data_IF_013372241047
#
_entry.id   IF_013372241047
#
_cell.length_a   1.000
_cell.length_b   1.000
_cell.length_c   1.000
_cell.angle_alpha   90.00
_cell.angle_beta   90.00
_cell.angle_gamma   90.00
#
_symmetry.space_group_name_H-M   'P 1'
#
loop_
_entity.id
_entity.type
_entity.pdbx_description
1 polymer ?
#
# COMPACT_ATOMS: atom_id res chain seq x y z
N UNK A 1 -16.90 20.95 -71.69
CA UNK A 1 -17.83 21.54 -70.81
C UNK A 1 -17.81 20.52 -69.30
N UNK A 2 -17.58 20.94 -68.33
CA UNK A 2 -18.00 20.55 -66.92
C UNK A 2 -18.89 19.64 -66.65
N UNK A 3 -18.99 18.61 -65.31
CA UNK A 3 -17.71 18.36 -64.72
C UNK A 3 -18.03 16.82 -63.62
N UNK A 4 -17.45 16.67 -62.58
CA UNK A 4 -17.15 16.06 -61.49
C UNK A 4 -15.86 14.85 -61.10
N UNK A 5 -15.08 15.48 -59.96
CA UNK A 5 -15.35 15.37 -58.57
C UNK A 5 -15.84 14.11 -58.19
N UNK A 6 -15.18 13.32 -57.09
CA UNK A 6 -14.15 13.74 -55.71
C UNK A 6 -13.65 12.56 -55.54
N UNK A 7 -12.44 13.01 -54.85
CA UNK A 7 -11.85 12.40 -53.47
C UNK A 7 -11.41 10.61 -53.45
N UNK A 8 -10.60 10.01 -52.74
CA UNK A 8 -10.61 9.30 -51.98
C UNK A 8 -9.37 8.45 -51.91
N UNK A 9 -8.34 8.42 -51.55
CA UNK A 9 -7.06 7.27 -50.66
C UNK A 9 -7.18 6.09 -50.58
N UNK A 10 -6.48 5.28 -50.75
CA UNK A 10 -5.15 4.86 -50.52
C UNK A 10 -5.50 3.27 -50.08
N UNK A 11 -5.77 2.33 -50.68
CA UNK A 11 -5.08 0.94 -50.31
C UNK A 11 -3.82 0.26 -50.67
N UNK A 12 -2.55 0.52 -50.55
CA UNK A 12 -1.53 -0.19 -51.20
C UNK A 12 -1.73 -1.13 -51.59
N UNK A 13 -1.86 -2.37 -52.34
CA UNK A 13 -2.22 -3.70 -52.49
C UNK A 13 -0.75 -3.81 -51.95
N UNK A 14 -0.45 -5.29 -50.40
CA UNK A 14 0.44 -5.91 -50.50
C UNK A 14 -0.06 -7.31 -51.18
N UNK A 15 0.53 -7.44 -52.13
CA UNK A 15 1.29 -8.38 -53.44
C UNK A 15 1.79 -9.40 -52.34
N UNK A 16 1.01 -11.02 -52.77
CA UNK A 16 1.87 -11.86 -52.14
C UNK A 16 3.12 -12.16 -53.04
N UNK A 17 4.10 -13.31 -52.86
CA UNK A 17 5.13 -13.87 -53.25
C UNK A 17 6.71 -13.06 -52.98
N UNK A 18 7.11 -13.64 -52.76
CA UNK A 18 8.09 -14.92 -52.59
C UNK A 18 9.41 -14.64 -51.55
N UNK A 19 9.67 -15.82 -50.63
CA UNK A 19 11.16 -16.55 -50.21
C UNK A 19 10.54 -17.13 -49.07
N UNK A 20 10.29 -18.71 -50.11
CA UNK A 20 10.46 -19.94 -48.71
C UNK A 20 12.54 -19.54 -48.55
N UNK A 21 12.55 -19.74 -47.17
CA UNK A 21 13.65 -20.44 -46.90
C UNK A 21 13.00 -21.04 -45.56
N UNK A 22 13.17 -22.56 -45.63
CA UNK A 22 12.89 -23.49 -44.53
C UNK A 22 14.06 -23.02 -43.67
N UNK A 23 14.32 -21.91 -42.61
CA UNK A 23 14.89 -22.46 -41.38
C UNK A 23 13.74 -22.83 -40.14
N UNK A 24 14.44 -23.93 -39.70
CA UNK A 24 13.53 -24.09 -38.93
C UNK A 24 13.86 -23.41 -37.54
N UNK A 25 12.63 -22.73 -36.99
CA UNK A 25 13.22 -21.90 -35.83
C UNK A 25 12.71 -22.92 -34.67
N UNK A 26 14.14 -23.36 -34.48
CA UNK A 26 14.52 -23.54 -33.41
C UNK A 26 14.19 -22.58 -31.91
N UNK A 27 13.08 -22.78 -30.50
CA UNK A 27 13.18 -21.55 -29.60
C UNK A 27 12.42 -20.57 -29.77
N UNK A 28 11.33 -20.06 -30.14
CA UNK A 28 9.88 -20.14 -29.21
C UNK A 28 9.43 -20.56 -28.36
N UNK A 29 10.13 -20.90 -27.45
CA UNK A 29 9.75 -21.36 -25.78
C UNK A 29 8.75 -20.85 -25.38
N UNK A 30 7.04 -20.55 -25.11
CA UNK A 30 5.97 -19.50 -24.83
C UNK A 30 6.87 -19.28 -23.85
N UNK A 31 7.36 -17.98 -23.76
CA UNK A 31 7.29 -17.16 -22.69
C UNK A 31 6.07 -17.34 -21.67
N UNK A 32 6.47 -18.21 -20.29
CA UNK A 32 5.28 -18.50 -19.46
C UNK A 32 5.61 -16.62 -19.72
N UNK A 33 3.65 -16.32 -20.09
CA UNK A 33 2.68 -15.68 -19.56
C UNK A 33 2.92 -15.07 -18.01
N UNK A 34 3.71 -15.21 -17.20
CA UNK A 34 3.89 -14.85 -15.95
C UNK A 34 3.33 -13.56 -16.12
N UNK A 35 1.94 -13.46 -15.74
CA UNK A 35 1.18 -12.69 -15.77
C UNK A 35 1.72 -11.48 -14.06
N UNK A 36 2.84 -10.59 -14.96
CA UNK A 36 3.31 -9.68 -13.85
C UNK A 36 2.46 -9.28 -12.71
N UNK A 37 3.16 -9.40 -11.57
CA UNK A 37 2.59 -9.42 -10.06
C UNK A 37 2.47 -7.95 -10.05
N UNK A 38 0.89 -7.58 -9.98
CA UNK A 38 0.96 -6.21 -9.31
C UNK A 38 0.60 -5.94 -8.17
N UNK A 39 1.19 -5.09 -7.39
CA UNK A 39 0.40 -5.12 -5.82
C UNK A 39 -0.41 -4.47 -5.96
N UNK A 40 -1.55 -5.08 -5.01
CA UNK A 40 -2.94 -4.51 -5.35
C UNK A 40 -3.65 -4.37 -4.13
N UNK A 41 -3.52 -5.25 -3.22
CA UNK A 41 -4.40 -4.89 -1.94
C UNK A 41 -3.15 -5.82 -0.67
N UNK A 42 -3.69 -5.15 0.64
CA UNK A 42 -2.96 -5.42 1.47
C UNK A 42 -4.48 -6.76 2.49
N UNK A 43 -3.69 -7.52 3.45
CA UNK A 43 -4.27 -8.22 4.15
C UNK A 43 -3.78 -7.79 4.90
N UNK A 44 -4.84 -7.73 6.53
CA UNK A 44 -4.09 -7.14 7.39
C UNK A 44 -4.36 -8.22 8.26
N UNK A 45 -3.18 -8.42 9.66
CA UNK A 45 -3.81 -9.60 10.79
C UNK A 45 -2.89 -8.10 12.08
N UNK A 46 -4.24 -7.88 12.77
CA UNK A 46 -4.02 -7.08 13.95
C UNK A 46 -3.34 -7.97 15.12
N UNK A 47 -2.24 -7.51 15.60
CA UNK A 47 -1.42 -8.14 17.03
C UNK A 47 -2.44 -7.83 18.39
N UNK A 48 -1.85 -8.24 19.58
CA UNK A 48 -2.38 -7.65 20.53
C UNK A 48 -1.55 -6.34 21.29
N UNK A 49 -2.13 -5.96 22.33
CA UNK A 49 -1.73 -4.60 22.82
C UNK A 49 -0.71 -5.04 23.81
N UNK A 50 -0.03 -4.08 23.92
CA UNK A 50 1.34 -4.07 24.91
C UNK A 50 0.77 -2.51 25.35
N UNK A 51 0.59 -2.50 26.70
CA UNK A 51 0.23 -1.41 27.68
C UNK A 51 1.72 -1.04 28.25
N UNK A 52 2.06 0.71 28.59
CA UNK A 52 3.27 1.34 28.94
C UNK A 52 2.57 2.02 29.54
N UNK A 53 3.47 1.89 31.31
CA UNK A 53 2.95 2.99 32.32
C UNK A 53 4.85 2.74 32.92
N UNK A 54 5.00 4.22 32.09
CA UNK A 54 6.61 4.53 32.30
C UNK A 54 7.56 3.51 31.53
N UNK A 55 7.63 2.59 31.27
CA UNK A 55 8.59 1.50 30.07
C UNK A 55 9.08 2.74 28.96
N UNK A 56 10.17 2.57 28.27
CA UNK A 56 10.29 3.18 27.36
C UNK A 56 10.07 2.77 25.88
N UNK A 57 9.10 3.21 25.04
CA UNK A 57 8.86 2.80 23.58
C UNK A 57 9.63 3.86 22.22
N UNK A 58 10.13 3.05 21.42
CA UNK A 58 11.57 3.68 20.44
C UNK A 58 12.55 4.88 21.42
N UNK A 59 12.17 5.24 20.71
CA UNK A 59 12.78 7.19 21.12
C UNK A 59 12.23 8.06 22.50
N UNK A 60 11.32 7.11 23.10
CA UNK A 60 10.79 7.89 24.11
C UNK A 60 11.42 6.80 25.29
N UNK A 61 11.51 8.11 26.20
CA UNK A 61 12.28 7.48 27.58
C UNK A 61 10.85 6.81 28.41
N UNK A 62 9.78 7.27 28.33
CA UNK A 62 9.02 7.16 29.59
C UNK A 62 7.67 7.51 28.64
N UNK A 63 7.15 5.70 28.16
CA UNK A 63 5.58 5.90 27.58
C UNK A 63 4.52 5.86 28.45
N UNK A 64 3.75 6.00 28.51
CA UNK A 64 2.11 5.93 29.00
C UNK A 64 0.91 6.18 28.08
N UNK A 65 0.65 4.42 28.01
CA UNK A 65 -0.33 4.38 26.63
C UNK A 65 0.14 2.90 26.75
N UNK A 66 -0.48 2.19 25.13
CA UNK A 66 0.11 1.35 24.07
C UNK A 66 0.35 1.33 23.02
N UNK A 67 0.74 0.63 22.52
CA UNK A 67 0.79 -0.11 21.29
C UNK A 67 0.38 -1.65 20.48
N UNK A 68 -0.03 -1.55 19.34
CA UNK A 68 -0.41 -2.98 18.33
C UNK A 68 0.11 -3.10 17.36
N UNK A 69 0.44 -4.23 17.18
CA UNK A 69 1.47 -4.57 15.70
C UNK A 69 -0.03 -4.79 15.02
N UNK A 70 0.64 -4.29 13.48
CA UNK A 70 -0.43 -4.86 12.36
C UNK A 70 0.90 -5.33 11.44
N UNK A 71 0.52 -6.40 11.18
CA UNK A 71 1.16 -7.59 10.05
C UNK A 71 0.19 -7.20 8.89
N UNK A 72 0.85 -6.47 7.68
CA UNK A 72 0.29 -6.44 6.46
C UNK A 72 1.05 -7.69 5.70
N UNK A 73 0.12 -8.29 4.55
CA UNK A 73 0.70 -8.84 3.82
C UNK A 73 0.52 -8.57 2.46
N UNK A 74 0.94 -8.05 1.57
CA UNK A 74 1.22 -7.59 0.17
C UNK A 74 0.73 -8.69 -0.93
N UNK A 75 -0.36 -8.64 -1.49
CA UNK A 75 -1.44 -9.34 -2.18
C UNK A 75 -1.44 -8.96 -3.39
N UNK A 76 -1.40 -9.81 -4.72
CA UNK A 76 -1.32 -9.34 -5.86
C UNK A 76 -2.67 -9.24 -6.79
N UNK A 77 -2.83 -9.04 -7.99
CA UNK A 77 -4.04 -9.42 -8.64
C UNK A 77 -4.99 -10.09 -8.14
N UNK A 78 -4.34 -11.91 -8.01
CA UNK A 78 -5.22 -12.70 -8.05
C UNK A 78 -5.32 -13.52 -6.22
N UNK A 79 -5.00 -12.81 -5.33
CA UNK A 79 -4.58 -12.23 -4.07
C UNK A 79 -3.49 -13.09 -3.48
N UNK A 80 -2.53 -13.68 -4.29
CA UNK A 80 -1.26 -14.00 -3.72
C UNK A 80 -0.41 -13.22 -3.26
N UNK A 81 0.33 -13.48 -2.38
CA UNK A 81 1.27 -12.86 -1.31
C UNK A 81 2.73 -12.80 -2.00
N UNK A 82 2.81 -11.38 -2.75
CA UNK A 82 4.27 -11.15 -3.19
C UNK A 82 5.39 -11.10 -2.57
N UNK A 83 6.22 -12.44 -2.42
CA UNK A 83 7.30 -12.37 -1.67
C UNK A 83 8.82 -11.93 -2.44
N UNK A 84 8.57 -11.27 -3.81
CA UNK A 84 9.95 -10.88 -4.36
C UNK A 84 10.57 -9.66 -3.75
N UNK A 85 11.95 -10.20 -3.61
CA UNK A 85 13.15 -9.38 -2.90
C UNK A 85 12.79 -8.11 -3.58
N UNK A 86 13.41 -6.84 -2.86
CA UNK A 86 13.47 -5.59 -2.86
C UNK A 86 12.10 -4.86 -3.15
N UNK A 87 11.04 -5.44 -2.45
CA UNK A 87 9.52 -4.85 -2.29
C UNK A 87 9.80 -4.05 -0.70
N UNK A 88 9.24 -2.57 -1.48
CA UNK A 88 8.86 -2.06 -0.09
C UNK A 88 8.10 -1.25 0.27
N UNK A 89 7.08 -1.29 1.40
CA UNK A 89 5.74 -0.40 1.82
C UNK A 89 6.60 0.97 2.18
N UNK A 90 5.75 1.93 1.88
CA UNK A 90 6.00 3.49 2.04
C UNK A 90 4.38 3.84 2.76
N UNK A 91 4.87 4.28 3.53
CA UNK A 91 3.50 4.78 4.35
C UNK A 91 3.67 6.48 4.61
N UNK A 92 2.64 7.23 4.45
CA UNK A 92 1.99 8.34 4.64
C UNK A 92 1.23 8.61 5.57
N UNK A 93 1.37 9.39 6.54
CA UNK A 93 0.27 9.23 7.85
C UNK A 93 -0.20 11.05 7.73
N UNK A 94 -1.38 11.43 8.23
CA UNK A 94 -1.62 12.29 8.24
C UNK A 94 -2.93 12.86 9.61
N UNK A 95 -2.70 13.47 10.48
CA UNK A 95 -3.34 13.84 11.60
C UNK A 95 -4.72 14.56 11.22
N UNK A 96 -5.84 14.04 11.52
CA UNK A 96 -7.17 14.17 11.12
C UNK A 96 -7.40 15.09 12.51
N UNK A 97 -7.99 14.74 13.72
CA UNK A 97 -8.13 15.15 15.07
C UNK A 97 -8.05 14.33 15.77
N UNK A 98 -7.88 15.51 17.11
CA UNK A 98 -7.13 14.82 18.36
C UNK A 98 -7.77 15.49 19.60
N UNK A 99 -7.86 14.85 21.09
CA UNK A 99 -8.03 15.50 22.16
C UNK A 99 -7.55 14.70 23.17
N UNK A 100 -6.54 15.68 23.43
CA UNK A 100 -6.33 16.63 23.51
C UNK A 100 -5.39 17.09 22.41
N UNK A 101 -5.12 17.58 22.10
CA UNK A 101 -4.23 18.29 20.65
C UNK A 101 -2.83 17.34 20.89
N UNK A 102 -2.70 16.92 20.02
CA UNK A 102 -1.22 16.06 20.17
C UNK A 102 -0.39 16.29 18.76
N UNK A 103 0.79 15.94 18.53
CA UNK A 103 1.60 15.59 17.31
C UNK A 103 1.63 14.19 17.30
N UNK A 104 1.25 13.61 15.54
CA UNK A 104 1.20 12.28 14.74
C UNK A 104 2.48 12.47 14.80
N UNK A 105 3.36 11.41 15.03
CA UNK A 105 4.63 10.90 14.72
C UNK A 105 4.36 9.94 13.97
N UNK A 106 5.09 9.87 12.64
CA UNK A 106 5.62 8.86 11.61
C UNK A 106 6.95 8.27 11.54
N UNK A 107 7.56 6.99 11.52
CA UNK A 107 8.57 6.69 10.92
C UNK A 107 8.45 7.15 9.31
N UNK A 108 8.82 7.76 8.81
CA UNK A 108 8.94 7.87 7.75
C UNK A 108 10.45 7.06 6.65
N UNK A 109 10.03 6.27 5.77
CA UNK A 109 10.84 5.55 5.28
C UNK A 109 10.18 4.05 4.71
N UNK A 110 10.85 3.52 3.65
CA UNK A 110 10.67 2.39 3.25
C UNK A 110 10.99 1.47 4.02
N UNK A 111 9.57 0.34 4.05
CA UNK A 111 9.62 -1.19 5.25
C UNK A 111 10.06 -2.12 4.17
N UNK A 112 11.11 -2.93 4.64
CA UNK A 112 11.00 -4.13 3.77
C UNK A 112 9.95 -5.02 4.04
N UNK A 113 9.51 -5.87 2.69
CA UNK A 113 8.42 -6.90 2.97
C UNK A 113 9.58 -8.28 3.23
N UNK A 114 9.11 -9.33 3.98
CA UNK A 114 9.80 -9.81 3.98
C UNK A 114 9.21 -11.36 3.02
N UNK A 115 10.09 -12.36 3.20
CA UNK A 115 10.18 -13.68 2.45
C UNK A 115 8.61 -14.40 2.29
N UNK A 116 7.34 -13.69 3.71
CA UNK A 116 6.37 -14.28 3.27
C UNK A 116 6.08 -12.87 2.67
N UNK A 117 5.83 -12.09 2.11
CA UNK A 117 5.72 -11.12 1.59
C UNK A 117 4.44 -10.14 2.79
N UNK A 118 5.45 -9.95 3.38
CA UNK A 118 4.96 -8.90 5.07
C UNK A 118 5.66 -8.35 5.23
N UNK A 119 5.11 -7.10 5.86
CA UNK A 119 5.83 -5.95 6.36
C UNK A 119 4.98 -6.02 7.91
N UNK A 120 5.61 -5.44 8.77
CA UNK A 120 4.81 -4.84 10.31
C UNK A 120 4.76 -2.93 10.08
N UNK A 121 3.77 -2.79 10.65
CA UNK A 121 3.10 -1.26 11.15
C UNK A 121 2.74 -1.18 12.74
N UNK A 122 3.24 -0.63 13.21
CA UNK A 122 3.08 0.08 15.23
C UNK A 122 2.08 0.98 15.07
N UNK A 123 1.14 0.61 15.33
CA UNK A 123 -0.20 1.60 16.28
C UNK A 123 0.44 1.99 17.14
N UNK A 124 0.15 3.49 17.51
CA UNK A 124 0.18 3.39 18.88
C UNK A 124 0.04 5.14 19.29
N UNK A 125 -0.72 4.98 20.66
CA UNK A 125 -1.37 6.29 21.49
C UNK A 125 -1.01 6.43 23.05
N UNK A 126 -0.29 7.58 23.25
CA UNK A 126 0.18 7.34 24.58
C UNK A 126 0.85 8.64 24.81
N UNK A 127 1.62 9.28 25.66
CA UNK A 127 2.06 10.20 26.40
C UNK A 127 3.28 10.18 26.77
N UNK A 128 4.11 11.03 26.83
CA UNK A 128 5.75 10.89 27.86
C UNK A 128 5.51 11.19 29.33
N UNK A 129 4.48 11.70 29.55
CA UNK A 129 4.59 11.78 30.95
C UNK A 129 2.87 11.50 31.17
N UNK A 130 3.07 10.86 32.83
CA UNK A 130 1.68 10.22 33.29
C UNK A 130 0.24 11.31 33.32
N UNK A 131 -1.02 10.97 33.27
CA UNK A 131 -1.64 9.76 33.25
C UNK A 131 -1.41 8.72 31.86
N UNK A 132 -1.79 7.92 31.81
CA UNK A 132 -1.52 7.42 30.19
C UNK A 132 -3.16 7.77 29.59
N UNK A 133 -3.39 7.89 28.35
CA UNK A 133 -5.06 8.21 27.73
C UNK A 133 -5.94 7.62 28.39
N UNK A 134 -7.03 8.96 28.87
CA UNK A 134 -8.34 8.64 29.27
C UNK A 134 -9.23 8.69 28.90
N UNK A 135 -10.57 8.07 29.44
CA UNK A 135 -11.78 8.38 28.42
C UNK A 135 -11.76 9.44 28.28
N UNK A 136 -12.50 9.47 26.57
CA UNK A 136 -12.78 10.67 26.12
C UNK A 136 -11.10 11.28 25.00
N UNK A 137 -10.31 10.63 25.71
CA UNK A 137 -8.79 11.28 25.04
C UNK A 137 -8.61 10.20 23.28
N UNK A 138 -8.34 10.47 22.58
CA UNK A 138 -8.03 10.16 20.94
C UNK A 138 -7.35 10.95 20.14
N UNK A 139 -6.75 10.10 19.37
CA UNK A 139 -6.38 10.26 18.27
C UNK A 139 -6.48 10.08 16.31
N UNK A 140 -7.33 10.58 16.05
CA UNK A 140 -7.48 10.42 14.41
C UNK A 140 -6.47 10.28 13.58
N UNK A 141 -6.12 9.65 12.76
CA UNK A 141 -4.93 10.11 11.63
C UNK A 141 -5.51 9.16 9.89
N UNK A 142 -5.12 9.76 8.96
CA UNK A 142 -5.31 9.09 7.67
C UNK A 142 -4.19 8.64 7.33
N UNK A 143 -3.99 7.20 7.25
CA UNK A 143 -2.70 6.25 7.08
C UNK A 143 -2.90 5.92 4.86
N UNK A 144 -2.02 6.39 4.58
CA UNK A 144 -2.33 5.51 3.23
C UNK A 144 -0.82 4.89 2.80
N UNK A 145 -0.79 3.64 2.44
CA UNK A 145 0.29 2.78 2.25
C UNK A 145 0.64 2.36 0.72
N UNK A 146 1.60 2.39 0.37
CA UNK A 146 1.76 2.47 -0.67
C UNK A 146 3.25 1.19 -0.86
N UNK A 147 3.38 0.47 -2.14
CA UNK A 147 4.22 -1.09 -2.26
C UNK A 147 4.67 -0.03 -3.33
N UNK A 148 5.92 -0.12 -3.23
CA UNK A 148 6.82 -0.45 -4.67
C UNK A 148 7.41 -1.88 -4.87
N UNK A 149 7.26 -2.07 -5.94
CA UNK A 149 8.07 -2.98 -6.47
C UNK A 149 8.33 -2.63 -8.04
N UNK A 150 9.85 -3.22 -8.16
CA UNK A 150 10.85 -3.05 -9.01
C UNK A 150 10.69 -1.03 -9.67
N UNK A 151 10.74 -0.84 -8.72
CA UNK A 151 10.55 0.68 -8.75
C UNK A 151 9.75 1.77 -9.23
N UNK A 152 8.31 0.78 -9.55
CA UNK A 152 7.17 1.40 -9.74
C UNK A 152 6.15 1.25 -7.80
N UNK A 153 5.44 2.58 -7.94
CA UNK A 153 5.10 2.69 -6.65
C UNK A 153 3.58 2.33 -6.81
N UNK A 154 2.85 1.89 -6.13
CA UNK A 154 0.97 0.86 -5.78
C UNK A 154 0.56 1.89 -4.87
N UNK A 155 -0.48 2.60 -4.69
CA UNK A 155 -0.69 2.62 -3.76
C UNK A 155 -2.25 1.62 -3.43
N UNK A 156 -2.00 0.74 -2.26
CA UNK A 156 -2.90 -0.06 -1.83
C UNK A 156 -3.91 -0.49 -1.13
N UNK A 157 -3.98 0.66 0.18
CA UNK A 157 -4.33 0.55 0.78
C UNK A 157 -4.72 2.13 1.47
N UNK A 158 -5.67 2.48 1.85
CA UNK A 158 -6.25 4.00 2.76
C UNK A 158 -7.14 3.26 3.98
N UNK A 159 -6.08 3.96 5.07
CA UNK A 159 -6.74 3.38 6.80
C UNK A 159 -7.45 4.71 7.23
N UNK A 160 -8.56 4.54 7.97
CA UNK A 160 -8.48 5.64 8.70
C UNK A 160 -8.84 5.12 10.07
N UNK A 161 -7.94 5.85 10.99
CA UNK A 161 -7.36 4.80 12.17
C UNK A 161 -8.23 6.10 13.17
N UNK A 162 -8.67 5.38 14.55
CA UNK A 162 -9.16 5.99 15.39
C UNK A 162 -8.85 5.35 16.75
N UNK A 163 -7.81 6.05 17.16
CA UNK A 163 -7.02 5.84 18.55
C UNK A 163 -7.26 6.38 19.58
N UNK A 164 -8.53 5.53 20.52
CA UNK A 164 -8.99 6.04 21.74
C UNK A 164 -8.49 5.56 23.42
N UNK A 165 -8.96 5.92 24.01
CA UNK A 165 -7.66 5.40 25.28
C UNK A 165 -7.34 4.38 25.53
N UNK A 166 -8.37 2.79 25.03
CA UNK A 166 -7.84 1.97 25.16
C UNK A 166 -7.73 0.86 24.42
N UNK A 167 -7.90 1.43 23.09
CA UNK A 167 -8.21 0.73 21.39
C UNK A 167 -8.22 1.08 20.27
N UNK A 168 -7.12 0.95 19.31
CA UNK A 168 -7.17 1.45 18.17
C UNK A 168 -8.18 0.11 16.98
N UNK A 169 -9.02 1.53 16.63
CA UNK A 169 -9.76 0.58 15.16
C UNK A 169 -9.24 1.33 13.80
N UNK A 170 -8.75 0.22 12.91
CA UNK A 170 -8.35 0.63 11.21
C UNK A 170 -9.76 0.34 10.72
N UNK A 171 -10.14 1.10 9.99
CA UNK A 171 -10.89 0.85 8.91
C UNK A 171 -10.38 1.49 7.88
N UNK A 172 -10.33 0.20 6.83
CA UNK A 172 -9.95 0.22 5.43
C UNK A 172 -10.93 0.70 4.66
N UNK A 173 -10.79 2.06 3.96
CA UNK A 173 -11.56 3.18 3.22
C UNK A 173 -11.21 2.91 1.23
N UNK A 174 -9.77 2.17 1.54
CA UNK A 174 -9.18 2.29 -0.14
C UNK A 174 -10.41 2.31 -1.23
N UNK A 175 -11.83 2.26 -1.56
CA UNK A 175 -12.81 2.24 -2.28
C UNK A 175 -13.60 3.23 -1.92
N UNK A 176 -13.27 3.94 -1.10
CA UNK A 176 -14.41 5.14 -0.67
C UNK A 176 -13.33 6.31 -0.89
N UNK A 177 -13.26 6.77 -1.94
CA UNK A 177 -12.25 8.55 -2.30
C UNK A 177 -12.62 9.59 -1.90
N UNK A 178 -14.18 9.43 -1.12
CA UNK A 178 -14.73 10.55 -0.75
C UNK A 178 -14.46 10.54 0.97
N UNK A 179 -14.04 9.22 1.40
CA UNK A 179 -13.99 9.04 2.73
C UNK A 179 -13.04 9.89 3.50
N UNK A 180 -13.84 10.84 3.87
CA UNK A 180 -13.14 11.95 5.50
C UNK A 180 -13.08 10.67 6.42
N UNK A 181 -12.22 10.65 6.90
CA UNK A 181 -11.58 10.66 7.83
C UNK A 181 -12.14 11.08 9.19
N UNK A 182 -13.16 10.70 10.16
CA UNK A 182 -13.57 11.74 11.21
C UNK A 182 -13.62 11.32 12.27
#
# INVERSE_FOLDING_TARGET
MSPGSVTGSGQVQLQRQLARLDCPVQGFEPQNDQTAEVPTSLKLQTGAYTTYNGQPYGSILHYYGYSQTETYTVLDQNGNAIAESGVTANETITGVSANPSGTVNSSPGPIGVNSEGQFLDYQSFGFSSPPAPQPGEYLKTKQTISITLAGTSYQVRINCIDAGYSSVTITDVTDDSGASCK
#
